data_IF_247993637173
#
_entry.id   IF_247993637173
#
_cell.length_a   1.000
_cell.length_b   1.000
_cell.length_c   1.000
_cell.angle_alpha   90.00
_cell.angle_beta   90.00
_cell.angle_gamma   90.00
#
_symmetry.space_group_name_H-M   'P 1'
#
loop_
_entity.id
_entity.type
_entity.pdbx_description
1 polymer ?
#
# COMPACT_ATOMS: atom_id res chain seq x y z
N UNK A 1 15.24 -15.36 -1.01
CA UNK A 1 15.82 -14.23 0.27
C UNK A 1 17.02 -13.80 -0.23
N UNK A 2 17.16 -12.33 -0.20
CA UNK A 2 18.70 -12.12 -0.82
C UNK A 2 18.88 -11.29 0.62
N UNK A 3 20.23 -11.85 0.67
CA UNK A 3 20.62 -11.55 1.88
C UNK A 3 21.99 -11.05 0.96
N UNK A 4 22.41 -9.80 2.08
CA UNK A 4 23.82 -8.66 1.90
C UNK A 4 24.71 -9.82 1.87
N UNK A 5 25.87 -9.61 1.60
CA UNK A 5 27.07 -10.59 2.00
C UNK A 5 27.48 -9.40 2.51
N UNK A 6 28.30 -9.69 4.14
CA UNK A 6 29.14 -9.52 4.27
C UNK A 6 28.97 -7.57 5.17
N UNK A 7 27.61 -7.74 6.12
CA UNK A 7 27.31 -6.10 6.30
C UNK A 7 27.42 -5.12 4.96
N UNK A 8 26.78 -5.38 3.94
CA UNK A 8 26.89 -4.53 2.86
C UNK A 8 25.68 -4.19 3.10
N UNK A 9 25.76 -2.23 2.85
CA UNK A 9 24.11 -1.97 2.72
C UNK A 9 23.66 -2.43 1.43
N UNK A 10 22.27 -2.81 1.44
CA UNK A 10 21.26 -3.09 0.37
C UNK A 10 20.66 -1.77 0.05
N UNK A 11 20.64 -1.31 -1.45
CA UNK A 11 20.80 -0.35 -2.17
C UNK A 11 19.41 -0.06 -2.24
N UNK A 12 18.45 0.92 -2.19
CA UNK A 12 17.05 1.69 -1.47
C UNK A 12 16.36 1.04 -3.03
N UNK A 13 16.84 1.01 -4.36
CA UNK A 13 16.19 0.24 -5.64
C UNK A 13 16.20 -1.39 -5.21
N UNK A 14 16.79 -1.51 -4.13
CA UNK A 14 16.35 -3.13 -3.65
C UNK A 14 15.42 -3.18 -2.34
N UNK A 15 15.41 -2.54 -1.86
CA UNK A 15 13.99 -2.28 -0.97
C UNK A 15 12.73 -3.13 -1.92
N UNK A 16 12.21 -3.50 -0.82
CA UNK A 16 10.75 -3.51 -1.11
C UNK A 16 9.86 -2.50 -0.46
N UNK A 17 8.74 -2.02 -1.32
CA UNK A 17 7.65 -1.20 -0.79
C UNK A 17 6.67 -2.02 -1.67
N UNK A 18 5.49 -1.80 -0.97
CA UNK A 18 4.43 -2.07 -0.95
C UNK A 18 2.76 -0.86 -0.66
N UNK A 19 1.99 -1.34 -1.18
CA UNK A 19 0.41 -0.40 -0.97
C UNK A 19 0.20 -0.42 -2.28
N UNK A 20 -1.13 -0.04 -2.07
CA UNK A 20 -1.88 0.41 -3.40
C UNK A 20 -2.68 -0.61 -3.97
N UNK A 21 -3.49 -0.28 -5.06
CA UNK A 21 -4.60 -0.86 -5.26
C UNK A 21 -4.75 -2.73 -5.61
N UNK A 22 -3.39 -3.00 -5.59
CA UNK A 22 -3.10 -4.69 -5.94
C UNK A 22 -2.17 -5.43 -4.90
N UNK A 23 -2.02 -4.64 -3.94
CA UNK A 23 -1.15 -5.19 -2.87
C UNK A 23 -2.16 -5.11 -1.17
N UNK A 24 -1.53 -3.85 -0.50
CA UNK A 24 -2.67 -3.46 0.80
C UNK A 24 -3.48 -2.54 0.34
N UNK A 25 -4.82 -2.86 0.45
CA UNK A 25 -5.74 -1.77 0.01
C UNK A 25 -6.16 -0.60 0.53
N UNK A 26 -5.36 -1.19 2.25
CA UNK A 26 -5.47 0.25 2.84
C UNK A 26 -4.62 1.18 3.26
N UNK A 27 -3.31 1.23 2.07
CA UNK A 27 -2.38 2.15 2.19
C UNK A 27 -2.44 2.72 0.68
N UNK A 28 -2.27 4.42 0.61
CA UNK A 28 -1.50 4.63 -0.60
C UNK A 28 -0.85 3.76 -1.12
N UNK A 29 -0.11 4.35 -2.86
CA UNK A 29 0.88 3.55 -3.46
C UNK A 29 2.28 3.42 -2.76
N UNK A 30 3.02 2.37 -2.59
CA UNK A 30 4.32 2.49 -1.70
C UNK A 30 4.42 3.00 -0.34
N UNK A 31 3.29 3.27 0.49
CA UNK A 31 3.42 4.04 1.49
C UNK A 31 3.21 3.10 2.66
N UNK A 32 2.88 1.45 2.44
CA UNK A 32 3.01 0.40 3.58
C UNK A 32 4.69 0.55 4.14
N UNK A 33 5.04 0.69 5.31
CA UNK A 33 6.07 0.31 6.43
C UNK A 33 7.23 1.30 6.42
N UNK A 34 8.39 1.29 7.15
CA UNK A 34 8.93 2.21 7.29
C UNK A 34 8.68 3.47 6.58
N UNK A 35 8.64 4.69 7.29
CA UNK A 35 8.93 5.59 6.64
C UNK A 35 9.86 6.86 7.38
N UNK A 36 10.25 7.86 6.72
CA UNK A 36 11.14 9.16 7.29
C UNK A 36 10.71 10.41 7.36
N UNK A 37 10.51 10.99 8.36
CA UNK A 37 10.39 12.58 7.70
C UNK A 37 11.17 13.52 6.91
N UNK A 38 11.22 13.73 5.89
CA UNK A 38 11.93 14.99 4.98
C UNK A 38 11.67 16.38 5.40
N UNK A 39 12.50 17.28 5.54
CA UNK A 39 12.23 18.36 5.70
C UNK A 39 11.91 18.76 4.33
N UNK A 40 10.46 19.03 3.77
CA UNK A 40 9.96 19.82 2.74
C UNK A 40 10.40 21.40 2.84
N UNK A 41 11.13 22.00 2.49
CA UNK A 41 11.15 23.27 2.30
C UNK A 41 10.94 23.77 1.31
N UNK A 42 10.14 24.66 0.56
CA UNK A 42 9.57 25.77 -0.28
C UNK A 42 10.42 25.69 -1.86
N UNK A 43 10.68 24.97 -2.83
CA UNK A 43 10.96 25.42 -3.88
C UNK A 43 10.21 25.97 -4.39
N UNK A 44 9.26 27.13 -4.56
CA UNK A 44 8.61 28.02 -5.30
C UNK A 44 9.42 29.65 -5.49
N UNK A 45 9.59 29.63 -6.37
CA UNK A 45 10.50 30.84 -6.43
C UNK A 45 9.95 32.02 -6.36
N UNK A 46 10.54 33.12 -4.26
CA UNK A 46 9.36 33.99 -4.00
C UNK A 46 9.21 33.75 -2.51
N UNK A 47 9.18 32.44 -2.46
CA UNK A 47 9.10 31.95 -0.82
C UNK A 47 10.44 31.72 -0.01
N UNK A 48 10.62 32.62 0.75
CA UNK A 48 12.03 32.41 2.20
C UNK A 48 11.63 31.03 2.25
N UNK A 49 12.69 30.72 2.25
CA UNK A 49 13.20 29.32 2.39
C UNK A 49 13.27 29.13 4.16
N UNK A 50 12.73 29.73 5.11
CA UNK A 50 12.64 29.42 6.29
C UNK A 50 11.86 29.07 6.85
N UNK A 51 10.37 28.43 6.13
CA UNK A 51 9.62 27.37 6.78
C UNK A 51 9.50 25.84 6.28
N UNK A 52 10.10 25.14 6.37
CA UNK A 52 10.17 23.84 6.03
C UNK A 52 8.88 22.60 6.84
N UNK A 53 8.51 21.82 6.13
CA UNK A 53 7.03 21.29 6.56
C UNK A 53 7.84 19.72 6.44
N UNK A 54 7.77 18.94 7.55
CA UNK A 54 8.31 17.68 7.73
C UNK A 54 7.66 16.72 7.05
N UNK A 55 7.41 15.58 5.81
CA UNK A 55 6.42 14.91 5.09
C UNK A 55 7.08 13.74 5.07
N UNK A 56 6.45 12.82 5.49
CA UNK A 56 6.63 11.25 5.37
C UNK A 56 6.99 11.10 4.21
N UNK A 57 8.18 9.79 3.47
CA UNK A 57 8.46 9.79 2.82
C UNK A 57 9.09 7.90 3.02
N UNK A 58 8.40 7.07 1.98
CA UNK A 58 8.69 5.74 2.28
C UNK A 58 10.14 5.37 1.94
N UNK A 59 10.86 4.82 3.20
CA UNK A 59 12.36 4.47 2.62
C UNK A 59 12.20 2.91 2.41
N UNK A 60 10.94 2.34 2.27
CA UNK A 60 11.13 0.58 1.85
C UNK A 60 11.93 -0.27 2.89
N UNK A 61 11.81 -1.10 3.06
CA UNK A 61 12.16 -2.19 3.78
C UNK A 61 12.84 -3.45 3.36
N UNK A 62 13.56 -4.45 4.18
CA UNK A 62 14.37 -5.70 3.66
C UNK A 62 13.60 -6.77 3.63
N UNK A 63 12.51 -6.90 4.20
CA UNK A 63 11.49 -8.08 4.26
C UNK A 63 9.70 -7.22 3.94
N UNK A 64 9.36 -8.09 3.39
CA UNK A 64 7.84 -8.07 2.70
C UNK A 64 6.89 -9.21 3.59
N UNK A 65 6.18 -8.77 3.58
CA UNK A 65 4.91 -10.36 4.17
C UNK A 65 3.71 -9.69 3.26
N UNK A 66 2.53 -9.98 2.46
CA UNK A 66 1.36 -10.19 2.36
C UNK A 66 0.87 -11.25 1.74
N UNK A 67 -0.44 -10.87 2.66
CA UNK A 67 -1.54 -11.72 2.47
C UNK A 67 -2.55 -11.03 2.03
N UNK A 68 -3.23 -11.61 0.72
CA UNK A 68 -4.71 -11.03 0.44
C UNK A 68 -5.81 -12.27 -0.09
N UNK A 69 -6.41 -12.29 0.69
CA UNK A 69 -7.70 -13.27 0.92
C UNK A 69 -8.72 -12.13 -0.16
N UNK A 70 -9.52 -13.09 -0.84
CA UNK A 70 -10.81 -12.16 -1.51
C UNK A 70 -11.79 -13.18 -1.90
N UNK A 71 -13.00 -13.30 -1.28
CA UNK A 71 -14.14 -13.56 -1.78
C UNK A 71 -15.08 -12.67 -2.85
N UNK A 72 -14.85 -13.56 -3.72
CA UNK A 72 -15.83 -12.96 -5.22
C UNK A 72 -17.22 -13.46 -5.44
N UNK A 73 -18.41 -12.80 -5.88
CA UNK A 73 -19.20 -13.36 -5.83
C UNK A 73 -20.41 -12.60 -7.43
N UNK A 74 -20.71 -13.07 -8.10
CA UNK A 74 -22.46 -12.39 -8.78
C UNK A 74 -22.81 -11.26 -8.22
N UNK A 75 -23.05 -10.02 -8.52
CA UNK A 75 -24.23 -9.72 -7.56
C UNK A 75 -25.30 -9.84 -8.52
N UNK A 76 -25.56 -10.17 -9.43
CA UNK A 76 -26.89 -10.66 -10.16
C UNK A 76 -27.97 -9.11 -10.52
N UNK A 77 -27.44 -8.30 -10.05
CA UNK A 77 -28.65 -7.03 -10.64
C UNK A 77 -27.95 -6.37 -12.20
N UNK A 78 -26.83 -6.50 -11.98
CA UNK A 78 -26.65 -6.50 -13.60
C UNK A 78 -25.66 -7.51 -14.41
N UNK A 79 -25.81 -7.68 -15.71
CA UNK A 79 -24.56 -8.64 -16.10
C UNK A 79 -23.19 -7.96 -16.38
N UNK A 80 -22.40 -9.16 -16.03
CA UNK A 80 -20.86 -8.86 -15.86
C UNK A 80 -20.77 -8.36 -14.18
N UNK A 81 -21.15 -7.63 -13.51
CA UNK A 81 -21.18 -7.06 -12.09
C UNK A 81 -20.57 -8.18 -11.05
N UNK A 82 -19.34 -8.05 -10.40
CA UNK A 82 -19.41 -8.58 -9.42
C UNK A 82 -19.10 -8.06 -8.40
N UNK A 83 -19.43 -8.34 -6.97
CA UNK A 83 -18.99 -7.90 -5.61
C UNK A 83 -17.60 -8.51 -5.42
N UNK A 84 -16.83 -7.85 -4.29
CA UNK A 84 -15.68 -8.30 -3.61
C UNK A 84 -15.81 -8.18 -2.25
N UNK A 85 -15.49 -9.23 -1.46
CA UNK A 85 -15.30 -8.82 0.18
C UNK A 85 -13.68 -9.26 0.25
N UNK A 86 -12.57 -8.28 0.36
CA UNK A 86 -11.33 -8.41 0.51
C UNK A 86 -10.62 -8.06 2.29
N UNK A 87 -9.92 -9.00 2.37
CA UNK A 87 -8.96 -8.81 3.82
C UNK A 87 -7.24 -8.64 3.48
N UNK A 88 -6.94 -7.80 3.53
CA UNK A 88 -5.11 -7.41 3.23
C UNK A 88 -4.65 -7.36 4.40
N UNK A 89 -3.95 -8.50 4.65
CA UNK A 89 -2.76 -8.30 5.64
C UNK A 89 -1.04 -8.23 5.39
N UNK A 90 -0.55 -7.69 6.07
CA UNK A 90 1.13 -7.89 6.19
C UNK A 90 1.53 -6.04 6.28
N UNK A 91 2.56 -6.08 5.71
CA UNK A 91 3.48 -4.93 5.57
C UNK A 91 5.08 -4.96 4.76
N UNK A 92 5.60 -4.18 4.80
CA UNK A 92 6.97 -4.12 4.10
C UNK A 92 7.78 -3.23 5.93
N UNK A 93 8.96 -4.44 6.27
CA UNK A 93 9.29 -4.02 7.38
C UNK A 93 11.13 -3.80 7.55
N UNK A 94 11.62 -3.24 8.65
CA UNK A 94 12.73 -2.62 8.37
C UNK A 94 13.98 -3.82 8.56
N UNK A 95 13.21 -4.87 9.53
CA UNK A 95 14.28 -5.60 9.43
C UNK A 95 13.67 -7.21 9.61
N UNK A 96 14.60 -8.18 9.54
CA UNK A 96 13.97 -9.52 9.60
C UNK A 96 14.23 -10.02 10.74
N UNK A 97 12.95 -9.60 11.56
CA UNK A 97 12.92 -10.04 13.39
C UNK A 97 11.31 -10.36 13.42
N UNK A 98 10.89 -11.51 14.42
CA UNK A 98 9.61 -11.57 14.11
C UNK A 98 9.14 -10.68 15.47
N UNK A 99 9.47 -10.19 16.54
CA UNK A 99 9.05 -8.76 17.11
C UNK A 99 8.89 -7.45 15.75
N UNK A 100 9.71 -7.85 15.09
CA UNK A 100 9.27 -6.42 14.00
C UNK A 100 8.01 -6.77 12.71
N UNK A 101 8.29 -8.01 12.95
CA UNK A 101 6.38 -8.46 12.32
C UNK A 101 5.73 -8.19 12.84
N UNK A 102 5.59 -8.55 14.53
CA UNK A 102 4.18 -8.29 14.82
C UNK A 102 3.95 -7.12 15.11
N UNK A 103 5.03 -6.57 15.70
CA UNK A 103 4.66 -4.74 15.69
C UNK A 103 4.69 -3.92 14.82
N UNK A 104 4.82 -4.60 13.99
CA UNK A 104 4.41 -3.55 12.58
C UNK A 104 3.05 -4.17 11.56
N UNK A 105 2.76 -5.33 11.58
CA UNK A 105 1.98 -6.02 11.03
C UNK A 105 0.71 -5.32 10.88
N UNK A 106 0.00 -5.32 9.85
CA UNK A 106 -1.05 -4.26 9.44
C UNK A 106 -2.41 -5.46 9.14
N UNK A 107 -3.54 -4.61 8.60
CA UNK A 107 -4.74 -5.36 8.42
C UNK A 107 -5.55 -4.20 7.58
N UNK A 108 -6.53 -4.72 6.66
CA UNK A 108 -7.40 -3.89 6.29
C UNK A 108 -8.80 -4.85 5.62
N UNK A 109 -9.63 -4.12 6.19
CA UNK A 109 -10.67 -4.96 5.93
C UNK A 109 -11.90 -4.11 4.16
N UNK A 110 -11.92 -4.64 3.44
CA UNK A 110 -12.55 -3.75 2.33
C UNK A 110 -13.66 -4.46 1.51
N UNK A 111 -13.92 -3.76 0.30
CA UNK A 111 -15.16 -4.25 -0.37
C UNK A 111 -14.83 -3.66 -1.70
N UNK A 112 -15.34 -4.35 -2.78
CA UNK A 112 -14.90 -4.05 -4.25
C UNK A 112 -16.03 -4.17 -5.15
N UNK A 113 -16.31 -3.50 -5.85
CA UNK A 113 -16.54 -4.07 -7.11
C UNK A 113 -15.94 -4.00 -8.58
N UNK A 114 -16.35 -4.91 -9.46
CA UNK A 114 -15.68 -5.48 -10.81
C UNK A 114 -16.94 -5.17 -11.64
N UNK A 115 -16.46 -5.06 -12.78
CA UNK A 115 -17.24 -4.72 -14.02
C UNK A 115 -16.27 -4.86 -15.39
N UNK A 116 -16.89 -5.79 -15.89
CA UNK A 116 -16.56 -6.21 -17.35
C UNK A 116 -16.96 -5.93 -18.28
N UNK A 117 -15.62 -4.41 -18.79
CA UNK A 117 -16.37 -3.49 -19.95
C UNK A 117 -15.93 -4.27 -21.13
N UNK A 118 -16.88 -3.51 -22.22
CA UNK A 118 -15.79 -4.65 -23.87
C UNK A 118 -14.40 -4.35 -23.91
N UNK A 119 -13.85 -2.97 -23.22
CA UNK A 119 -12.46 -2.48 -23.77
C UNK A 119 -11.67 -3.22 -22.26
N UNK A 120 -11.93 -3.97 -21.20
CA UNK A 120 -11.78 -4.33 -20.38
C UNK A 120 -12.10 -4.26 -18.75
N UNK A 121 -11.69 -4.99 -17.78
CA UNK A 121 -11.78 -4.86 -16.42
C UNK A 121 -12.05 -3.51 -15.69
N UNK A 122 -12.94 -3.21 -15.22
CA UNK A 122 -13.07 -1.94 -13.93
C UNK A 122 -13.33 -2.29 -12.63
N UNK A 123 -12.26 -2.24 -11.86
CA UNK A 123 -12.68 -2.40 -10.76
C UNK A 123 -12.69 -1.14 -9.78
N UNK A 124 -13.26 -0.98 -9.01
CA UNK A 124 -13.75 -0.14 -7.62
C UNK A 124 -13.73 -0.68 -6.43
N UNK A 125 -12.22 -0.06 -5.57
CA UNK A 125 -12.28 -1.07 -4.32
C UNK A 125 -12.00 0.12 -2.78
N UNK A 126 -12.61 0.02 -1.52
CA UNK A 126 -12.94 0.65 -0.65
C UNK A 126 -11.79 -0.51 0.10
N UNK A 127 -10.74 0.38 0.60
CA UNK A 127 -10.32 -0.37 1.75
C UNK A 127 -10.25 0.53 3.24
N UNK A 128 -10.39 -0.38 4.61
CA UNK A 128 -10.38 0.04 5.58
C UNK A 128 -9.36 -0.61 6.62
N UNK A 129 -8.16 0.35 6.90
CA UNK A 129 -7.21 0.04 7.74
C UNK A 129 -7.96 -0.45 9.26
N UNK A 130 -7.74 -1.40 9.98
CA UNK A 130 -8.54 -1.69 11.08
C UNK A 130 -7.19 -1.73 12.22
N UNK A 131 -5.80 -1.00 12.16
CA UNK A 131 -5.00 -0.92 12.88
C UNK A 131 -4.52 0.52 12.24
N UNK A 132 -4.70 1.74 12.26
CA UNK A 132 -4.42 2.66 11.02
C UNK A 132 -3.18 3.00 12.04
N UNK A 133 -2.62 3.17 10.67
CA UNK A 133 -0.45 4.08 10.82
C UNK A 133 -0.68 5.51 11.21
N UNK A 134 -0.12 6.25 11.97
CA UNK A 134 -0.20 7.48 12.31
C UNK A 134 0.45 7.97 10.74
N UNK A 135 -0.54 9.11 10.62
CA UNK A 135 0.32 9.54 8.77
C UNK A 135 -0.41 9.37 8.15
N UNK A 136 -1.02 8.03 7.99
CA UNK A 136 -1.89 7.61 6.94
C UNK A 136 -3.26 7.75 7.01
N UNK A 137 -4.59 8.11 6.16
CA UNK A 137 -5.52 7.55 5.89
C UNK A 137 -6.33 6.43 5.92
N UNK A 138 -6.92 6.16 7.39
CA UNK A 138 -7.44 5.09 7.50
C UNK A 138 -8.02 3.98 6.51
N UNK A 139 -8.78 4.70 5.44
CA UNK A 139 -9.81 4.54 4.57
C UNK A 139 -9.00 4.94 3.13
N UNK A 140 -9.00 3.86 2.69
CA UNK A 140 -8.21 4.13 0.76
C UNK A 140 -9.36 3.54 -0.02
N UNK A 141 -9.42 4.34 -1.71
CA UNK A 141 -10.32 4.23 -2.82
C UNK A 141 -9.08 4.21 -3.48
N UNK A 142 -9.71 2.53 -4.52
CA UNK A 142 -9.08 2.98 -5.66
C UNK A 142 -9.79 2.51 -7.12
N UNK A 143 -9.85 3.03 -8.12
CA UNK A 143 -9.86 2.70 -9.09
C UNK A 143 -8.84 1.95 -10.37
N UNK A 144 -9.43 1.02 -11.07
CA UNK A 144 -8.02 0.26 -11.95
C UNK A 144 -9.21 0.00 -13.07
N UNK A 145 -8.27 0.41 -14.26
CA UNK A 145 -8.99 0.25 -15.14
C UNK A 145 -7.88 -0.34 -16.73
N UNK A 146 -8.44 -2.07 -17.17
CA UNK A 146 -7.40 -2.29 -17.70
C UNK A 146 -6.55 -3.19 -17.40
N UNK A 147 -7.10 -3.64 -16.02
CA UNK A 147 -5.72 -4.38 -16.05
C UNK A 147 -6.23 -6.32 -15.75
N UNK A 148 -5.59 -6.57 -16.52
CA UNK A 148 -5.62 -8.27 -16.60
C UNK A 148 -5.04 -8.91 -15.41
N UNK A 149 -5.46 -9.86 -15.02
CA UNK A 149 -4.74 -10.81 -14.06
C UNK A 149 -3.90 -11.87 -14.23
#
# INVERSE_FOLDING_TARGET
MVKAFSSSFVPTSQLYFSGGGNSLRGFPIDQAGPERLVPFCGVLSGQTLTQCTNVPVPVGGRQLFILNSELRFPLGIMKNLGGVIFYDGGNVYSAISFRNFMDNYTNTFGLGLRYATPIGPVRFDIGHNINPVTGIKSTQYFITLGQAF
#
